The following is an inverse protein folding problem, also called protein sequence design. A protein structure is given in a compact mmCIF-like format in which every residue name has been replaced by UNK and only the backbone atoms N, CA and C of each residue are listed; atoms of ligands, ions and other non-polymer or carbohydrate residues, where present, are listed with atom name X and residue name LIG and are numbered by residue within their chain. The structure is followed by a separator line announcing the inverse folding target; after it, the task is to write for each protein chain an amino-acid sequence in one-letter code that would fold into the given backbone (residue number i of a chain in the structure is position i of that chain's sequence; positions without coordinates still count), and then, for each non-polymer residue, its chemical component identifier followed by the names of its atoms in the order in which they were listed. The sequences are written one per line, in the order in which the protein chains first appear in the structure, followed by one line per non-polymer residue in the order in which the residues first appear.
data_IF_117974956851
#
_entry.id   IF_117974956851
#
_cell.length_a   1.000
_cell.length_b   1.000
_cell.length_c   1.000
_cell.angle_alpha   90.00
_cell.angle_beta   90.00
_cell.angle_gamma   90.00
#
_symmetry.space_group_name_H-M   'P 1'
#
loop_
_entity.id
_entity.type
_entity.pdbx_description
1 polymer ?
#
# COMPACT_ATOMS: atom_id res chain seq x y z
N UNK A 1 14.35 -3.85 -2.38
CA UNK A 1 14.10 -3.40 -1.36
C UNK A 1 14.53 -3.28 0.05
N UNK A 2 14.43 -2.01 0.48
CA UNK A 2 15.00 -1.33 1.56
C UNK A 2 14.17 -1.59 2.64
N UNK A 3 14.51 -2.22 3.93
CA UNK A 3 13.44 -2.53 4.96
C UNK A 3 12.90 -1.22 5.31
N UNK A 4 13.37 -0.12 5.19
CA UNK A 4 12.80 1.19 5.28
C UNK A 4 11.73 1.68 4.87
N UNK A 5 11.77 1.22 3.26
CA UNK A 5 10.62 1.41 2.70
C UNK A 5 9.40 0.50 3.02
N UNK A 6 9.40 -0.68 3.04
CA UNK A 6 8.25 -1.88 3.44
C UNK A 6 7.93 -1.07 4.84
N UNK A 7 8.49 -0.40 5.66
CA UNK A 7 8.22 0.33 7.18
C UNK A 7 7.22 1.50 7.01
N UNK A 8 7.59 2.28 5.73
CA UNK A 8 6.77 3.49 5.28
C UNK A 8 5.68 3.08 4.65
N UNK A 9 5.75 2.07 4.22
CA UNK A 9 4.47 1.76 3.32
C UNK A 9 3.40 1.19 4.14
N UNK A 10 3.82 0.51 5.29
CA UNK A 10 2.91 -0.13 6.72
C UNK A 10 1.89 0.65 7.07
N UNK A 11 3.32 2.30 7.50
CA UNK A 11 2.66 3.12 7.98
C UNK A 11 1.60 3.91 7.46
N UNK A 12 1.98 4.29 5.71
CA UNK A 12 0.96 5.03 4.58
C UNK A 12 -0.65 4.11 5.35
N UNK A 13 -0.12 2.73 4.81
CA UNK A 13 -1.67 1.62 5.41
C UNK A 13 -2.29 1.87 6.28
N UNK A 14 -1.66 1.80 7.11
CA UNK A 14 -1.94 1.98 8.83
C UNK A 14 -2.43 3.83 9.04
N UNK A 15 -2.33 4.89 8.67
CA UNK A 15 -2.07 5.99 8.63
C UNK A 15 -3.71 6.30 7.65
N UNK A 16 -3.43 5.56 6.63
CA UNK A 16 -4.76 5.55 5.80
C UNK A 16 -5.95 5.14 5.82
N UNK A 17 -6.83 5.93 5.69
CA UNK A 17 -8.53 5.68 6.48
C UNK A 17 -9.11 4.20 5.41
N UNK A 18 -9.86 3.14 6.49
CA UNK A 18 -10.29 2.31 6.05
C UNK A 18 -11.04 2.23 4.61
N UNK A 19 -12.17 3.16 4.80
CA UNK A 19 -12.94 3.66 3.63
C UNK A 19 -12.18 3.50 2.27
N UNK A 20 -11.13 3.92 2.11
CA UNK A 20 -10.09 4.65 0.83
C UNK A 20 -9.67 3.07 0.64
N UNK A 21 -9.28 2.48 1.71
CA UNK A 21 -8.47 1.19 1.71
C UNK A 21 -9.59 -0.21 0.95
N UNK A 22 -10.87 0.21 1.11
CA UNK A 22 -12.21 -0.66 0.93
C UNK A 22 -12.74 -0.19 -0.19
N UNK A 23 -12.72 1.47 -0.97
CA UNK A 23 -13.52 1.62 -1.88
C UNK A 23 -12.88 1.81 -2.99
N UNK A 24 -11.34 1.24 -2.88
CA UNK A 24 -10.58 1.49 -3.96
C UNK A 24 -10.86 -0.20 -4.75
N UNK A 25 -10.71 -0.14 -5.40
CA UNK A 25 -10.37 -1.39 -6.49
C UNK A 25 -8.99 -1.91 -6.57
N UNK A 26 -8.67 -2.58 -7.21
CA UNK A 26 -7.26 -3.42 -6.62
C UNK A 26 -6.31 -3.07 -7.05
N UNK A 27 -6.48 -2.29 -8.89
CA UNK A 27 -5.41 -1.41 -9.77
C UNK A 27 -4.93 -0.43 -9.01
N UNK A 28 -6.71 0.57 -8.80
CA UNK A 28 -6.55 1.60 -8.20
C UNK A 28 -5.72 2.22 -6.55
N UNK A 29 -6.13 0.88 -6.07
CA UNK A 29 -5.20 0.87 -4.76
C UNK A 29 -4.06 0.51 -4.71
N UNK A 30 -3.81 -0.31 -5.44
CA UNK A 30 -2.12 -0.67 -5.78
C UNK A 30 -1.20 0.62 -6.34
N UNK A 31 -2.21 1.56 -7.78
CA UNK A 31 -1.11 2.99 -8.34
C UNK A 31 -1.27 3.69 -7.31
N UNK A 32 -2.14 3.48 -6.39
CA UNK A 32 -2.73 5.08 -5.15
C UNK A 32 -1.17 4.76 -4.04
N UNK A 33 -1.24 3.70 -3.61
CA UNK A 33 -0.01 3.15 -2.68
C UNK A 33 1.37 3.37 -2.69
N UNK A 34 1.59 2.91 -4.17
CA UNK A 34 2.84 3.21 -5.11
C UNK A 34 3.08 4.66 -5.26
N UNK A 35 2.21 5.39 -5.59
CA UNK A 35 1.95 6.41 -5.36
C UNK A 35 2.47 7.57 -4.10
N UNK A 36 1.82 6.61 -3.05
CA UNK A 36 2.03 7.53 -2.18
C UNK A 36 3.70 7.63 -1.20
N UNK A 37 4.25 6.16 -1.72
CA UNK A 37 5.54 5.80 -1.44
C UNK A 37 6.63 6.56 -2.10
N UNK A 38 6.26 6.67 -3.92
CA UNK A 38 6.81 7.28 -4.97
C UNK A 38 7.27 8.97 -3.98
N UNK A 39 6.20 9.33 -3.28
CA UNK A 39 6.03 10.86 -2.86
C UNK A 39 6.89 11.05 -2.04
N UNK A 40 7.20 10.23 -0.97
CA UNK A 40 8.01 10.14 0.21
C UNK A 40 9.66 9.84 0.13
N UNK A 41 9.77 8.46 -1.01
CA UNK A 41 11.24 7.94 -1.10
C UNK A 41 10.94 8.17 -2.87
N UNK A 42 12.43 8.16 -3.30
CA UNK A 42 12.57 8.48 -4.87
C UNK A 42 12.79 6.38 -4.86
N UNK A 43 12.02 6.70 -5.45
CA UNK A 43 11.81 4.78 -6.37
C UNK A 43 12.37 4.57 -7.12
N UNK A 44 13.71 3.82 -8.01
CA UNK A 44 13.75 3.58 -9.45
C UNK A 44 12.58 2.89 -10.06
N UNK A 45 12.19 2.78 -11.60
CA UNK A 45 11.64 2.08 -12.23
C UNK A 45 11.33 -0.13 -11.67
N UNK A 46 12.80 -0.43 -11.12
CA UNK A 46 12.66 -1.73 -11.05
C UNK A 46 12.37 -1.47 -9.56
N UNK A 47 12.66 -0.62 -8.29
CA UNK A 47 11.75 -0.67 -7.24
C UNK A 47 10.44 -0.58 -7.12
N UNK A 48 9.89 0.22 -8.02
CA UNK A 48 8.20 0.75 -8.32
C UNK A 48 7.73 -0.86 -9.29
N UNK A 49 8.45 -1.41 -9.64
CA UNK A 49 7.65 -2.32 -10.42
C UNK A 49 7.72 -3.86 -8.94
N UNK A 50 8.83 -3.68 -8.44
CA UNK A 50 8.93 -4.86 -7.08
C UNK A 50 7.44 -4.03 -6.09
N UNK A 51 7.20 -3.28 -5.87
CA UNK A 51 6.60 -2.47 -4.82
C UNK A 51 5.57 -3.25 -5.30
N UNK A 52 4.87 -2.36 -6.53
CA UNK A 52 3.74 -3.19 -7.61
C UNK A 52 3.03 -4.61 -7.22
N UNK A 53 4.36 -5.22 -7.30
CA UNK A 53 3.78 -7.00 -7.01
C UNK A 53 3.61 -7.13 -5.77
N UNK A 54 4.84 -6.80 -4.95
CA UNK A 54 4.80 -6.94 -3.43
C UNK A 54 3.14 -6.26 -2.81
N UNK A 55 2.80 -5.18 -3.60
CA UNK A 55 1.38 -4.71 -2.83
C UNK A 55 -0.26 -5.48 -3.47
N UNK A 56 0.22 -6.27 -4.76
CA UNK A 56 -0.90 -6.78 -4.94
C UNK A 56 -0.90 -7.96 -4.57
N UNK A 57 -0.07 -8.87 -4.27
CA UNK A 57 0.59 -9.97 -3.74
C UNK A 57 -0.18 -9.80 -1.93
N UNK A 58 0.22 -8.56 -1.75
CA UNK A 58 -0.46 -8.38 0.15
C UNK A 58 -2.02 -7.38 -0.10
N UNK A 59 -2.89 -7.53 -1.21
CA UNK A 59 -3.61 -6.62 -1.23
C UNK A 59 -4.80 -7.56 -0.38
N UNK A 60 -4.86 -8.68 -0.76
CA UNK A 60 -6.04 -9.44 0.32
C UNK A 60 -5.74 -8.74 2.21
N UNK A 61 -4.51 -8.63 2.56
CA UNK A 61 -4.12 -9.03 3.82
C UNK A 61 -4.48 -7.28 3.63
N UNK A 62 -4.22 -6.35 3.38
CA UNK A 62 -4.38 -5.11 3.47
C UNK A 62 -5.67 -4.88 3.40
N UNK A 63 -6.66 -4.86 2.95
CA UNK A 63 -8.10 -5.28 2.77
C UNK A 63 -8.64 -5.87 3.79
N UNK A 64 -8.66 -7.20 4.25
CA UNK A 64 -8.60 -7.81 5.65
C UNK A 64 -8.47 -6.91 6.84
N UNK A 65 -7.15 -6.41 7.25
CA UNK A 65 -6.40 -5.92 8.10
C UNK A 65 -7.58 -4.15 7.94
N UNK A 66 -7.90 -3.77 6.68
CA UNK A 66 -8.65 -2.38 6.84
C UNK A 66 -10.27 -3.05 7.06
N UNK A 67 -10.71 -4.02 7.00
CA UNK A 67 -12.26 -4.16 7.47
C UNK A 67 -12.18 -4.88 8.83
N UNK A 68 -11.30 -5.23 9.33
CA UNK A 68 -11.17 -5.57 10.77
C UNK A 68 -11.14 -4.07 11.45
N UNK A 69 -10.19 -3.22 11.21
CA UNK A 69 -10.17 -1.86 11.81
C UNK A 69 -11.39 -1.23 11.69
N UNK A 70 -12.17 -1.57 10.71
CA UNK A 70 -13.67 -0.46 10.22
C UNK A 70 -14.20 -1.20 11.26
N UNK A 71 -14.30 -2.36 11.89
CA UNK A 71 -15.39 -2.97 12.70
C UNK A 71 -15.02 -2.70 14.16
N UNK A 72 -14.15 -1.79 14.60
CA UNK A 72 -13.34 -2.07 15.46
C UNK A 72 -13.83 -0.26 16.39
#
# INVERSE_FOLDING_TARGET
MTPTIMRQFWSIVEATHTVTLLQLDDASLVQWLVKQITNQAFLDAHETDFLCDYIQSRLSLIRDLAYERQQS
#
